data_IF_233746951134
#
_entry.id   IF_233746951134
#
_cell.length_a   1.000
_cell.length_b   1.000
_cell.length_c   1.000
_cell.angle_alpha   90.00
_cell.angle_beta   90.00
_cell.angle_gamma   90.00
#
_symmetry.space_group_name_H-M   'P 1'
#
loop_
_entity.id
_entity.type
_entity.pdbx_description
1 polymer ?
#
# COMPACT_ATOMS: atom_id res chain seq x y z
N UNK A 1 71.86 20.34 -24.03
CA UNK A 1 71.30 18.66 -23.99
C UNK A 1 70.10 18.56 -23.90
N UNK A 2 69.17 17.75 -24.87
CA UNK A 2 68.40 17.65 -25.54
C UNK A 2 66.84 17.13 -24.83
N UNK A 3 65.94 15.95 -25.71
CA UNK A 3 64.85 15.63 -24.88
C UNK A 3 63.41 16.69 -25.04
N UNK A 4 62.83 16.83 -25.69
CA UNK A 4 61.72 16.02 -26.72
C UNK A 4 61.23 14.84 -26.17
N UNK A 5 60.19 14.75 -25.24
CA UNK A 5 59.16 13.70 -25.53
C UNK A 5 57.73 14.50 -25.58
N UNK A 6 57.63 14.75 -27.00
CA UNK A 6 55.73 14.57 -27.14
C UNK A 6 55.20 13.31 -26.66
N UNK A 7 53.88 13.42 -26.36
CA UNK A 7 53.15 11.95 -25.91
C UNK A 7 51.34 13.02 -25.68
N UNK A 8 51.10 12.53 -27.04
CA UNK A 8 49.74 12.81 -27.08
C UNK A 8 48.96 11.68 -27.17
N UNK A 9 48.57 10.90 -26.31
CA UNK A 9 47.01 10.21 -26.55
C UNK A 9 46.49 10.20 -25.05
N UNK A 10 45.17 10.62 -24.86
CA UNK A 10 44.36 10.05 -25.51
C UNK A 10 43.46 9.06 -24.56
N UNK A 11 42.11 9.50 -24.68
CA UNK A 11 40.71 8.67 -24.19
C UNK A 11 40.26 9.14 -22.67
N UNK A 12 39.28 10.01 -22.51
CA UNK A 12 38.34 10.19 -21.56
C UNK A 12 37.31 8.99 -21.39
N UNK A 13 37.33 8.37 -20.16
CA UNK A 13 36.95 7.32 -19.54
C UNK A 13 36.07 8.01 -18.59
N UNK A 14 34.83 7.83 -18.94
CA UNK A 14 33.97 8.90 -18.25
C UNK A 14 33.36 7.56 -17.57
N UNK A 15 33.79 7.40 -16.08
CA UNK A 15 32.33 6.26 -14.95
C UNK A 15 31.35 7.17 -14.62
N UNK A 16 30.15 7.32 -15.32
CA UNK A 16 28.92 7.13 -14.58
C UNK A 16 28.83 6.58 -13.35
N UNK A 17 29.16 7.00 -11.89
CA UNK A 17 28.51 6.07 -10.67
C UNK A 17 27.11 7.22 -10.47
N UNK A 18 26.18 6.62 -11.16
CA UNK A 18 24.85 6.50 -10.15
C UNK A 18 25.02 5.76 -9.13
N UNK A 19 25.08 6.11 -8.17
CA UNK A 19 24.39 5.39 -6.76
C UNK A 19 23.72 6.33 -5.71
N UNK A 20 22.50 5.79 -5.56
CA UNK A 20 21.47 6.54 -5.16
C UNK A 20 21.22 6.77 -3.58
N UNK A 21 19.91 8.07 -3.68
CA UNK A 21 20.16 8.21 -3.02
C UNK A 21 19.15 7.05 -1.80
N UNK A 22 19.88 6.81 -0.38
CA UNK A 22 19.09 6.06 0.70
C UNK A 22 19.64 6.37 2.01
N UNK A 23 19.34 7.74 2.22
CA UNK A 23 19.36 7.87 4.13
C UNK A 23 18.24 8.68 4.45
N UNK A 24 16.79 7.94 4.17
CA UNK A 24 15.62 7.93 4.71
C UNK A 24 15.90 7.39 6.18
N UNK A 25 16.68 7.88 7.18
CA UNK A 25 17.05 7.28 8.88
C UNK A 25 15.91 8.15 9.24
N UNK A 26 14.96 7.26 9.97
CA UNK A 26 13.78 7.70 11.30
C UNK A 26 12.35 7.72 10.02
N UNK A 27 11.36 7.29 9.40
CA UNK A 27 10.28 6.47 9.30
C UNK A 27 10.26 5.36 10.35
N UNK A 28 10.16 6.33 11.56
CA UNK A 28 8.97 5.77 12.46
C UNK A 28 8.27 4.32 12.14
N UNK A 29 7.93 2.94 13.24
CA UNK A 29 6.88 2.48 12.34
C UNK A 29 5.95 3.25 13.15
N UNK A 30 5.17 4.11 12.00
CA UNK A 30 3.84 4.23 12.55
C UNK A 30 2.94 2.63 12.12
N UNK A 31 1.91 2.75 13.63
CA UNK A 31 1.39 1.56 13.42
C UNK A 31 0.63 1.43 12.11
N UNK A 32 0.96 1.09 11.08
CA UNK A 32 0.13 0.78 9.44
C UNK A 32 -0.84 -0.23 10.70
N UNK A 33 -2.00 0.06 10.56
CA UNK A 33 -2.65 -0.33 11.39
C UNK A 33 -3.29 -1.72 10.54
N UNK A 34 -2.59 -2.91 11.21
CA UNK A 34 -2.44 -4.47 11.20
C UNK A 34 -3.29 -5.20 9.60
N UNK A 35 -2.52 -4.96 8.66
CA UNK A 35 -3.32 -5.48 7.68
C UNK A 35 -3.45 -7.01 7.71
N UNK A 36 -2.83 -7.97 8.79
CA UNK A 36 -2.98 -8.73 8.96
C UNK A 36 -3.68 -9.94 9.76
N UNK A 37 -4.63 -8.60 10.53
CA UNK A 37 -5.76 -9.50 11.19
C UNK A 37 -7.10 -9.68 10.53
N UNK A 38 -7.09 -11.12 9.87
CA UNK A 38 -7.87 -11.45 8.95
C UNK A 38 -9.13 -12.57 9.87
N UNK A 39 -8.52 -13.37 10.87
CA UNK A 39 -9.90 -14.18 11.45
C UNK A 39 -10.56 -13.41 12.10
N UNK A 40 -11.68 -14.49 12.98
CA UNK A 40 -12.57 -13.42 13.48
C UNK A 40 -12.23 -14.58 15.06
N UNK A 41 -11.06 -14.40 15.58
CA UNK A 41 -10.72 -14.28 16.86
C UNK A 41 -11.30 -12.67 17.67
N UNK A 42 -11.04 -12.86 18.67
CA UNK A 42 -11.91 -11.53 19.44
C UNK A 42 -10.79 -10.02 19.28
N UNK A 43 -9.70 -10.44 19.50
CA UNK A 43 -8.04 -9.73 19.11
C UNK A 43 -8.66 -9.11 17.77
N UNK A 44 -8.65 -9.93 16.93
CA UNK A 44 -8.62 -9.71 14.95
C UNK A 44 -9.89 -8.51 15.30
N UNK A 45 -10.86 -8.76 15.93
CA UNK A 45 -12.18 -8.02 15.74
C UNK A 45 -11.82 -6.34 16.48
N UNK A 46 -11.61 -6.91 17.45
CA UNK A 46 -11.28 -5.30 18.19
C UNK A 46 -10.01 -4.35 17.54
N UNK A 47 -9.23 -5.25 17.19
CA UNK A 47 -7.83 -4.84 16.17
C UNK A 47 -8.49 -4.13 15.11
N UNK A 48 -9.72 -4.61 13.71
CA UNK A 48 -10.46 -3.95 12.87
C UNK A 48 -10.64 -2.82 12.97
N UNK A 49 -11.82 -3.34 14.65
CA UNK A 49 -12.96 -1.89 14.67
C UNK A 49 -11.78 -0.85 15.63
N UNK A 50 -10.90 -0.85 15.90
CA UNK A 50 -9.89 0.34 16.35
C UNK A 50 -9.31 1.05 14.83
N UNK A 51 -8.92 -0.03 13.80
CA UNK A 51 -8.38 0.52 12.93
C UNK A 51 -9.86 1.00 11.84
N UNK A 52 -10.64 0.77 11.78
CA UNK A 52 -12.07 1.39 11.00
C UNK A 52 -12.17 2.97 11.74
N UNK A 53 -12.43 3.13 13.25
CA UNK A 53 -12.49 4.31 13.98
C UNK A 53 -11.51 5.12 13.29
N UNK A 54 -10.14 4.56 13.36
CA UNK A 54 -9.10 5.60 12.77
C UNK A 54 -9.26 6.34 11.72
N UNK A 55 -9.46 5.08 10.63
CA UNK A 55 -10.01 5.57 9.09
C UNK A 55 -10.82 6.60 9.60
N UNK A 56 -12.20 6.98 9.82
CA UNK A 56 -13.33 7.55 10.08
C UNK A 56 -13.11 8.75 10.90
N UNK A 57 -11.52 8.66 11.77
CA UNK A 57 -11.12 10.07 12.61
C UNK A 57 -11.18 10.78 11.66
N UNK A 58 -9.86 10.43 10.84
CA UNK A 58 -8.78 11.05 9.79
C UNK A 58 -9.93 11.92 8.46
N UNK A 59 -9.96 13.36 9.28
CA UNK A 59 -10.74 14.34 8.36
C UNK A 59 -10.19 14.41 6.97
N UNK A 60 -8.51 14.37 6.86
CA UNK A 60 -8.02 14.37 5.60
C UNK A 60 -8.40 13.05 4.35
N UNK A 61 -8.39 12.31 5.05
CA UNK A 61 -8.93 10.73 4.03
C UNK A 61 -7.44 10.73 3.37
N UNK A 62 -6.20 10.55 4.03
CA UNK A 62 -4.94 10.03 3.34
C UNK A 62 -5.36 8.64 3.24
N UNK A 63 -6.07 7.98 3.90
CA UNK A 63 -6.15 6.34 3.76
C UNK A 63 -6.61 6.08 2.73
N UNK A 64 -7.63 7.15 1.58
CA UNK A 64 -8.08 6.84 0.44
C UNK A 64 -6.88 6.88 -0.46
N UNK A 65 -5.69 7.11 -0.57
CA UNK A 65 -4.88 7.52 -1.43
C UNK A 65 -3.66 6.25 -1.32
N UNK A 66 -3.64 5.93 0.26
CA UNK A 66 -2.60 4.55 0.53
C UNK A 66 -2.87 3.53 -0.61
N UNK A 67 -1.79 2.64 -0.95
CA UNK A 67 -2.10 1.74 -1.39
C UNK A 67 -2.64 0.57 -0.30
N UNK A 68 -3.37 -0.33 -1.48
CA UNK A 68 -4.08 -1.53 -0.72
C UNK A 68 -3.26 -2.78 -0.53
N UNK A 69 -3.24 -3.31 0.40
CA UNK A 69 -2.90 -5.04 0.30
C UNK A 69 -4.24 -5.79 0.35
N UNK A 70 -3.69 -7.64 -0.09
CA UNK A 70 -5.03 -8.29 -0.27
C UNK A 70 -5.39 -8.94 0.97
N UNK A 71 -4.92 -8.41 2.52
CA UNK A 71 -4.82 -8.44 3.46
C UNK A 71 -6.07 -7.55 4.24
N UNK A 72 -5.99 -6.57 3.59
CA UNK A 72 -6.70 -5.05 4.02
C UNK A 72 -7.79 -5.64 3.07
N UNK A 73 -7.91 -5.88 2.01
CA UNK A 73 -9.70 -6.31 1.72
C UNK A 73 -9.89 -7.35 1.97
N UNK A 74 -9.05 -8.35 2.44
CA UNK A 74 -9.87 -9.54 3.09
C UNK A 74 -10.15 -9.15 4.21
N UNK A 75 -9.48 -8.45 5.26
CA UNK A 75 -10.60 -7.68 6.60
C UNK A 75 -11.38 -6.70 6.37
N UNK A 76 -12.28 -6.62 5.06
CA UNK A 76 -13.36 -5.29 5.00
C UNK A 76 -13.04 -4.19 5.46
N UNK A 77 -12.27 -3.78 6.25
CA UNK A 77 -12.25 -2.77 6.57
C UNK A 77 -12.36 -1.66 6.33
N UNK A 78 -11.50 -1.70 5.01
CA UNK A 78 -11.18 -0.03 4.21
C UNK A 78 -12.66 -0.08 3.32
N UNK A 79 -13.18 -1.20 2.96
CA UNK A 79 -13.95 -1.29 1.89
C UNK A 79 -15.29 -0.88 2.94
N UNK A 80 -15.39 -0.98 3.98
CA UNK A 80 -16.02 -0.44 4.79
C UNK A 80 -15.93 0.82 4.99
N UNK A 81 -14.96 1.37 5.45
CA UNK A 81 -14.76 2.77 5.60
C UNK A 81 -15.40 3.69 4.33
N UNK A 82 -14.74 3.09 3.03
CA UNK A 82 -15.62 4.00 1.62
C UNK A 82 -17.15 3.57 1.47
N UNK A 83 -17.92 2.36 2.09
CA UNK A 83 -19.14 2.95 2.04
C UNK A 83 -19.65 3.47 3.32
N UNK A 84 -19.19 3.84 4.59
CA UNK A 84 -19.83 4.37 5.54
C UNK A 84 -19.16 5.99 5.29
N UNK A 85 -18.27 6.52 4.31
CA UNK A 85 -18.27 7.48 4.09
C UNK A 85 -18.59 8.33 3.14
N UNK A 86 -19.31 7.37 2.14
CA UNK A 86 -19.45 7.56 0.68
C UNK A 86 -19.85 8.83 0.42
N UNK A 87 -20.90 9.76 1.41
CA UNK A 87 -21.74 10.90 1.56
C UNK A 87 -20.73 11.82 1.81
N UNK A 88 -19.34 11.90 2.07
CA UNK A 88 -18.31 12.84 2.52
C UNK A 88 -17.22 13.02 1.28
N UNK A 89 -17.67 12.25 0.80
CA UNK A 89 -16.31 11.65 -0.58
C UNK A 89 -16.37 11.88 -2.07
N UNK A 90 -15.76 12.84 -2.07
CA UNK A 90 -15.77 13.71 -3.60
C UNK A 90 -15.52 12.82 -4.34
N UNK A 91 -16.01 12.50 -5.98
CA UNK A 91 -16.10 12.31 -7.12
C UNK A 91 -14.86 11.64 -7.39
N UNK A 92 -13.93 12.23 -7.11
CA UNK A 92 -12.21 11.34 -7.39
C UNK A 92 -12.39 10.25 -5.99
N UNK A 93 -12.41 10.77 -4.84
CA UNK A 93 -12.32 9.48 -4.12
C UNK A 93 -13.54 8.75 -3.81
N UNK A 94 -14.79 8.79 -4.64
CA UNK A 94 -16.17 7.79 -4.96
C UNK A 94 -15.46 7.03 -5.69
N UNK A 95 -14.67 7.67 -6.98
CA UNK A 95 -13.81 6.63 -8.32
C UNK A 95 -12.78 6.00 -7.79
N UNK A 96 -12.01 6.63 -6.90
CA UNK A 96 -10.99 5.23 -6.41
C UNK A 96 -11.77 4.64 -5.55
N UNK A 97 -12.49 4.54 -4.66
CA UNK A 97 -13.31 3.55 -4.05
C UNK A 97 -14.03 2.52 -4.68
N UNK A 98 -14.28 3.33 -5.79
CA UNK A 98 -15.13 1.82 -6.77
C UNK A 98 -14.03 1.14 -7.49
N UNK A 99 -12.99 1.32 -8.29
CA UNK A 99 -12.06 0.65 -8.59
C UNK A 99 -11.14 -0.03 -7.59
N UNK A 100 -11.22 0.43 -6.30
CA UNK A 100 -10.77 -0.42 -4.83
C UNK A 100 -12.10 -1.25 -4.89
N UNK A 101 -13.43 -1.72 -4.76
CA UNK A 101 -14.11 -2.61 -4.45
C UNK A 101 -13.70 -3.05 -6.13
N UNK A 102 -13.95 -2.96 -7.21
CA UNK A 102 -13.91 -3.49 -8.72
C UNK A 102 -12.32 -4.43 -8.38
N UNK A 103 -11.29 -3.87 -8.00
CA UNK A 103 -10.15 -4.85 -7.67
C UNK A 103 -9.51 -5.50 -6.66
N UNK A 104 -10.55 -5.75 -5.94
CA UNK A 104 -10.54 -6.08 -4.92
C UNK A 104 -10.83 -8.25 -4.88
N UNK A 105 -11.63 -8.57 -5.56
CA UNK A 105 -12.07 -9.57 -5.86
C UNK A 105 -11.15 -10.73 -6.77
N UNK A 106 -10.24 -9.73 -7.96
CA UNK A 106 -9.29 -10.04 -8.46
C UNK A 106 -7.71 -10.23 -7.83
N UNK A 107 -7.59 -9.49 -6.86
CA UNK A 107 -6.99 -9.42 -5.79
C UNK A 107 -6.39 -10.37 -4.72
N UNK A 108 -7.77 -10.69 -4.07
CA UNK A 108 -8.79 -11.77 -3.54
C UNK A 108 -7.74 -12.89 -3.88
N UNK A 109 -8.10 -13.17 -5.36
CA UNK A 109 -8.19 -14.40 -6.13
C UNK A 109 -6.48 -14.69 -6.41
N UNK A 110 -5.58 -13.63 -6.54
CA UNK A 110 -4.75 -13.77 -7.22
C UNK A 110 -3.07 -14.48 -6.24
N UNK A 111 -2.00 -14.50 -6.76
CA UNK A 111 -0.99 -14.65 -5.91
C UNK A 111 -0.73 -14.20 -4.33
N UNK A 112 -0.96 -12.61 -4.41
CA UNK A 112 -1.14 -11.59 -3.10
C UNK A 112 -1.83 -12.48 -2.37
N UNK A 113 -2.90 -12.89 -2.23
CA UNK A 113 -3.78 -13.65 -1.10
C UNK A 113 -3.47 -14.93 -0.62
N UNK A 114 -1.99 -15.58 -1.26
CA UNK A 114 -1.85 -17.05 -0.93
C UNK A 114 -2.14 -17.68 0.27
N UNK A 115 -1.44 -16.28 1.73
CA UNK A 115 -1.37 -16.53 2.59
C UNK A 115 -3.28 -16.78 3.44
N UNK A 116 -4.34 -16.35 2.91
CA UNK A 116 -5.09 -16.52 3.38
C UNK A 116 -6.06 -17.49 3.15
N UNK A 117 -7.05 -17.84 4.12
CA UNK A 117 -7.50 -19.32 3.89
C UNK A 117 -9.00 -19.23 2.55
N UNK A 118 -9.59 -20.01 2.06
CA UNK A 118 -10.91 -19.77 1.28
C UNK A 118 -11.95 -18.96 2.37
N UNK A 119 -12.37 -18.98 3.16
CA UNK A 119 -12.99 -18.33 4.13
C UNK A 119 -13.00 -16.92 4.10
N UNK A 120 -11.57 -16.66 4.36
CA UNK A 120 -11.75 -15.28 4.63
C UNK A 120 -11.10 -14.62 2.95
N UNK A 121 -10.97 -15.20 2.15
CA UNK A 121 -11.38 -14.53 0.60
C UNK A 121 -12.51 -14.69 0.04
N UNK A 122 -13.13 -15.20 0.46
CA UNK A 122 -14.79 -14.93 0.05
C UNK A 122 -15.95 -14.35 0.70
N UNK A 123 -15.68 -13.97 2.34
CA UNK A 123 -15.73 -12.59 2.95
C UNK A 123 -15.44 -11.37 2.32
N UNK A 124 -13.95 -11.42 2.33
CA UNK A 124 -13.77 -10.42 1.68
C UNK A 124 -13.95 -9.99 -0.09
N UNK A 125 -14.22 -10.48 -0.86
CA UNK A 125 -15.14 -10.59 -1.93
C UNK A 125 -16.35 -10.37 -1.80
N UNK A 126 -17.32 -10.48 -0.99
CA UNK A 126 -18.85 -10.54 -0.59
C UNK A 126 -18.99 -8.98 -0.08
N UNK A 127 -17.83 -7.93 0.11
CA UNK A 127 -17.46 -7.18 0.76
C UNK A 127 -17.36 -5.90 -0.44
N UNK A 128 -16.60 -6.15 -1.48
CA UNK A 128 -16.19 -5.70 -2.71
C UNK A 128 -17.34 -5.95 -3.63
N UNK A 129 -18.51 -6.77 -3.75
CA UNK A 129 -19.73 -6.65 -4.90
C UNK A 129 -20.54 -5.51 -4.31
#
# INVERSE_FOLDING_TARGET
MPFWYAIRIGVAAGTLSLAGCSLGLFSSPEPTATNNCVDDSKECIDRRAVALRSMMADKDRRWVREPASAESYASGVRLFAYKSRKRDLSCDELAHGRREADAAPVSLRGPAAAGLSPAQISRGSMLAA
#
